data_IF_405958348580
#
_entry.id   IF_405958348580
#
_cell.length_a   1.000
_cell.length_b   1.000
_cell.length_c   1.000
_cell.angle_alpha   90.00
_cell.angle_beta   90.00
_cell.angle_gamma   90.00
#
_symmetry.space_group_name_H-M   'P 1'
#
loop_
_entity.id
_entity.type
_entity.pdbx_description
1 polymer ?
#
# COMPACT_ATOMS: atom_id res chain seq x y z
N UNK A 1 -5.58 24.77 27.84
CA UNK A 1 -5.31 23.40 27.42
C UNK A 1 -3.52 23.30 27.02
N UNK A 2 -3.01 23.95 26.03
CA UNK A 2 -1.63 23.85 25.75
C UNK A 2 -0.27 23.57 27.56
N UNK A 3 -0.58 24.68 28.19
CA UNK A 3 -0.05 24.28 29.20
C UNK A 3 -0.02 23.14 30.33
N UNK A 4 -1.11 22.11 29.96
CA UNK A 4 -1.21 20.81 30.10
C UNK A 4 -0.52 19.56 29.63
N UNK A 5 -0.80 20.06 28.35
CA UNK A 5 -0.20 19.06 27.29
C UNK A 5 1.72 19.27 27.85
N UNK A 6 2.40 20.71 27.71
CA UNK A 6 3.58 21.03 27.92
C UNK A 6 3.67 20.48 29.07
N UNK A 7 3.28 20.24 30.13
CA UNK A 7 3.85 19.87 31.24
C UNK A 7 3.65 18.34 31.60
N UNK A 8 2.79 17.45 30.84
CA UNK A 8 2.79 15.83 30.99
C UNK A 8 3.42 15.52 29.71
N UNK A 9 3.76 16.09 28.94
CA UNK A 9 4.08 15.42 27.78
C UNK A 9 5.81 16.27 27.04
N UNK A 10 6.55 14.79 27.21
CA UNK A 10 8.43 15.47 26.94
C UNK A 10 8.78 14.98 25.78
N UNK A 11 8.16 14.66 25.00
CA UNK A 11 8.72 14.56 23.81
C UNK A 11 7.28 14.83 22.57
N UNK A 12 8.12 14.29 21.30
CA UNK A 12 6.97 15.03 20.23
C UNK A 12 5.92 13.79 20.16
N UNK A 13 6.28 12.37 20.40
CA UNK A 13 4.97 11.33 20.22
C UNK A 13 4.17 11.53 20.56
N UNK A 14 4.45 11.92 22.54
CA UNK A 14 3.62 12.29 23.65
C UNK A 14 2.76 13.17 23.65
N UNK A 15 3.39 14.81 22.58
CA UNK A 15 2.35 15.72 22.35
C UNK A 15 1.45 15.24 21.20
N UNK A 16 1.96 14.44 20.39
CA UNK A 16 0.85 14.13 19.25
C UNK A 16 -0.14 13.44 19.57
N UNK A 17 0.36 11.70 20.28
CA UNK A 17 -0.89 11.30 21.02
C UNK A 17 -1.66 12.34 21.78
N UNK A 18 -1.36 12.96 22.72
CA UNK A 18 -2.08 13.78 23.65
C UNK A 18 -2.89 14.95 23.27
N UNK A 19 -3.08 15.45 21.48
CA UNK A 19 -3.88 16.41 21.04
C UNK A 19 -4.77 15.11 20.66
N UNK A 20 -3.90 14.11 20.04
CA UNK A 20 -5.30 13.18 19.07
C UNK A 20 -6.18 12.80 19.76
N UNK A 21 -5.16 12.02 20.77
CA UNK A 21 -6.43 10.68 21.29
C UNK A 21 -7.33 11.17 21.96
N UNK A 22 -8.51 10.48 21.86
CA UNK A 22 -9.83 10.17 22.87
C UNK A 22 -9.65 9.80 24.03
N UNK A 23 -10.36 10.73 24.99
CA UNK A 23 -10.16 11.48 26.08
C UNK A 23 -9.94 9.94 27.36
N UNK A 24 -9.49 9.78 27.75
CA UNK A 24 -8.78 8.30 28.69
C UNK A 24 -7.59 7.58 27.98
N UNK A 25 -7.93 7.40 26.97
CA UNK A 25 -6.55 6.52 25.95
C UNK A 25 -5.02 6.85 25.83
N UNK A 26 -4.39 6.07 25.44
CA UNK A 26 -3.03 6.19 25.63
C UNK A 26 -2.44 5.76 24.34
N UNK A 27 -3.03 5.89 23.36
CA UNK A 27 -3.37 5.30 21.85
C UNK A 27 -3.92 5.92 21.18
N UNK A 28 -3.49 6.25 19.47
CA UNK A 28 -4.48 6.35 18.46
C UNK A 28 -4.53 5.20 17.57
N UNK A 29 -6.10 5.60 17.33
CA UNK A 29 -7.14 4.41 16.63
C UNK A 29 -7.19 5.41 15.23
N UNK A 30 -7.95 4.82 14.07
CA UNK A 30 -7.66 5.47 12.41
C UNK A 30 -8.62 6.60 12.36
N UNK A 31 -9.53 6.46 13.11
CA UNK A 31 -10.55 8.01 13.75
C UNK A 31 -9.56 9.06 13.87
N UNK A 32 -8.86 8.68 14.90
CA UNK A 32 -8.22 9.64 15.76
C UNK A 32 -7.58 11.05 14.71
N UNK A 33 -6.87 10.21 13.47
CA UNK A 33 -5.98 10.50 12.05
C UNK A 33 -7.21 12.14 11.23
N UNK A 34 -8.16 11.39 11.68
CA UNK A 34 -9.06 12.17 10.00
C UNK A 34 -8.83 13.63 10.84
N UNK A 35 -9.32 14.60 11.63
CA UNK A 35 -9.43 15.63 12.10
C UNK A 35 -7.81 16.06 11.28
N UNK A 36 -6.99 15.87 11.87
CA UNK A 36 -5.46 16.43 11.49
C UNK A 36 -5.21 16.02 9.59
N UNK A 37 -5.80 14.94 9.66
CA UNK A 37 -5.42 14.84 7.78
C UNK A 37 -6.53 15.97 6.98
N UNK A 38 -7.60 16.30 7.67
CA UNK A 38 -8.38 17.27 6.29
C UNK A 38 -8.22 18.85 7.13
N UNK A 39 -6.73 19.04 8.38
CA UNK A 39 -6.39 20.09 8.54
C UNK A 39 -5.34 20.29 7.09
N UNK A 40 -4.64 18.84 7.57
CA UNK A 40 -2.74 18.71 6.28
C UNK A 40 -4.20 19.24 4.76
N UNK A 41 -5.37 18.53 4.50
CA UNK A 41 -5.57 18.63 3.20
C UNK A 41 -5.94 20.09 3.04
N UNK A 42 -6.40 20.96 3.99
CA UNK A 42 -6.89 22.34 3.49
C UNK A 42 -6.25 23.04 3.68
N UNK A 43 -4.81 22.73 4.72
CA UNK A 43 -4.09 23.83 4.59
C UNK A 43 -2.70 23.61 3.65
N UNK A 44 -2.01 22.52 3.25
CA UNK A 44 -1.25 21.98 2.63
C UNK A 44 -1.01 22.78 0.93
N UNK A 45 -0.56 23.90 0.44
CA UNK A 45 -0.37 23.95 -0.91
C UNK A 45 -0.74 23.19 -2.05
N UNK A 46 0.53 21.80 -1.89
CA UNK A 46 0.01 20.70 -3.00
C UNK A 46 -1.44 20.16 -2.53
N UNK A 47 -2.18 20.08 -2.07
CA UNK A 47 -2.99 19.13 -1.81
C UNK A 47 -4.94 20.42 -2.10
N UNK A 48 -4.43 22.02 -2.52
CA UNK A 48 -5.50 22.48 -2.22
C UNK A 48 -6.92 22.16 -3.14
N UNK A 49 -6.16 21.79 -4.59
CA UNK A 49 -7.11 20.80 -5.64
C UNK A 49 -8.05 20.18 -5.03
N UNK A 50 -7.81 19.07 -3.92
CA UNK A 50 -8.61 18.11 -3.20
C UNK A 50 -9.87 18.95 -2.61
N UNK A 51 -10.27 20.20 -1.91
CA UNK A 51 -10.87 20.83 -1.44
C UNK A 51 -12.04 20.71 -2.62
N UNK A 52 -12.32 20.63 -3.44
CA UNK A 52 -13.49 20.85 -4.34
C UNK A 52 -13.72 19.19 -4.57
N UNK A 53 -13.03 18.39 -5.03
CA UNK A 53 -13.28 16.73 -4.96
C UNK A 53 -13.82 16.17 -3.32
N UNK A 54 -14.67 16.04 -3.06
CA UNK A 54 -15.33 15.82 -1.97
C UNK A 54 -14.99 14.08 -1.57
N UNK A 55 -15.06 13.91 -2.96
CA UNK A 55 -14.86 12.30 -2.80
C UNK A 55 -13.17 11.81 -2.62
N UNK A 56 -11.91 12.26 -3.43
CA UNK A 56 -11.09 12.19 -3.60
C UNK A 56 -10.41 12.47 -2.06
N UNK A 57 -10.87 14.12 -1.49
CA UNK A 57 -10.48 14.31 -0.59
C UNK A 57 -10.59 13.36 0.63
N UNK A 58 -12.06 12.25 0.91
CA UNK A 58 -12.39 11.49 1.15
C UNK A 58 -11.43 9.99 1.51
N UNK A 59 -11.17 9.82 0.10
CA UNK A 59 -10.25 8.49 -0.16
C UNK A 59 -8.94 8.65 -0.36
N UNK A 60 -8.36 10.17 -0.23
CA UNK A 60 -6.90 10.59 0.74
C UNK A 60 -6.78 10.52 1.58
N UNK A 61 -8.11 11.10 2.54
CA UNK A 61 -7.65 10.87 3.66
C UNK A 61 -7.55 9.39 4.05
N UNK A 62 -8.17 8.49 3.22
CA UNK A 62 -8.52 7.16 3.91
C UNK A 62 -6.94 6.12 3.55
N UNK A 63 -6.75 6.70 2.28
CA UNK A 63 -4.83 6.14 2.04
C UNK A 63 -4.14 6.26 2.95
N UNK A 64 -4.03 7.93 3.21
CA UNK A 64 -3.02 8.09 4.11
C UNK A 64 -2.68 7.39 5.37
N UNK A 65 -4.07 7.54 5.99
CA UNK A 65 -4.32 6.47 7.32
C UNK A 65 -4.06 5.10 7.09
N UNK A 66 -4.18 4.35 6.60
CA UNK A 66 -4.04 3.21 5.84
C UNK A 66 -2.05 3.19 5.55
N UNK A 67 -1.54 3.75 5.32
CA UNK A 67 -0.16 3.87 4.78
C UNK A 67 0.00 4.22 6.45
N UNK A 68 -0.20 5.10 7.01
CA UNK A 68 0.48 5.15 8.45
C UNK A 68 0.30 4.30 9.16
N UNK A 69 -0.91 3.17 9.16
CA UNK A 69 -0.95 1.95 9.98
C UNK A 69 -0.06 0.99 9.50
N UNK A 70 0.15 0.43 8.29
CA UNK A 70 0.75 -0.16 7.49
C UNK A 70 2.38 0.10 7.72
N UNK A 71 2.74 1.27 8.03
CA UNK A 71 4.28 1.42 8.33
C UNK A 71 4.72 1.55 10.31
N UNK A 72 3.94 2.13 10.74
CA UNK A 72 3.60 2.28 11.92
C UNK A 72 2.96 1.71 13.19
N UNK A 73 2.33 0.86 13.12
CA UNK A 73 1.22 0.35 13.40
C UNK A 73 1.87 -1.72 13.62
N UNK A 74 3.20 -1.59 13.76
CA UNK A 74 3.79 -2.72 14.06
C UNK A 74 3.25 -3.92 14.36
N UNK A 75 2.62 -3.82 15.90
CA UNK A 75 1.96 -4.76 16.70
C UNK A 75 0.35 -5.25 15.88
N UNK A 76 -0.02 -4.66 14.75
CA UNK A 76 -1.29 -5.20 14.20
C UNK A 76 -1.80 -4.85 15.30
N UNK A 77 -2.27 -4.48 16.06
CA UNK A 77 -3.39 -3.69 16.82
C UNK A 77 -4.41 -3.32 16.89
N UNK A 78 -4.17 -2.31 15.73
CA UNK A 78 -4.97 -1.64 15.35
C UNK A 78 -5.14 -0.22 16.29
N UNK A 79 -3.79 -0.25 16.81
CA UNK A 79 -3.72 1.30 18.08
C UNK A 79 -2.35 1.44 18.03
N UNK A 80 -2.19 2.84 17.40
CA UNK A 80 -0.81 3.35 17.23
C UNK A 80 -0.29 3.94 18.63
N UNK A 81 0.57 3.79 19.13
CA UNK A 81 1.50 3.80 20.91
C UNK A 81 2.03 5.11 20.61
N UNK A 82 2.46 5.65 21.46
CA UNK A 82 3.59 6.66 21.53
C UNK A 82 4.76 5.69 21.21
N UNK A 83 5.39 4.85 21.72
CA UNK A 83 6.70 3.61 21.35
C UNK A 83 6.36 3.36 20.39
N UNK A 84 5.47 2.93 19.32
CA UNK A 84 5.53 3.13 17.63
C UNK A 84 5.80 4.02 17.28
N UNK A 85 5.24 5.22 17.75
CA UNK A 85 5.60 6.43 17.11
C UNK A 85 6.77 6.71 16.92
N UNK A 86 7.56 6.77 18.33
CA UNK A 86 9.11 7.06 18.19
C UNK A 86 9.53 6.76 17.29
N UNK A 87 9.46 5.03 17.15
CA UNK A 87 10.22 4.15 16.33
C UNK A 87 10.07 4.38 14.80
N UNK A 88 9.26 5.06 14.70
CA UNK A 88 8.88 5.66 12.89
C UNK A 88 9.49 6.76 12.39
N UNK A 89 9.50 7.07 11.39
CA UNK A 89 9.60 8.32 10.80
C UNK A 89 8.27 9.32 10.37
N UNK A 90 7.26 8.64 11.23
CA UNK A 90 6.28 9.76 10.81
C UNK A 90 6.31 10.75 11.28
N UNK A 91 6.66 11.38 12.36
CA UNK A 91 6.35 12.47 13.00
C UNK A 91 7.67 13.33 12.02
N UNK A 92 8.80 12.90 11.77
CA UNK A 92 9.34 13.59 11.15
C UNK A 92 8.70 14.19 9.70
N UNK A 93 8.15 12.91 9.14
CA UNK A 93 7.05 13.32 7.79
C UNK A 93 6.15 13.99 8.02
N UNK A 94 5.40 14.72 8.89
CA UNK A 94 4.64 15.25 10.06
C UNK A 94 5.42 17.16 9.75
N UNK A 95 6.50 17.23 10.65
CA UNK A 95 7.21 18.59 10.01
C UNK A 95 8.19 18.89 8.94
N UNK A 96 8.18 17.97 8.04
CA UNK A 96 8.51 18.59 6.93
C UNK A 96 6.74 18.72 5.50
N UNK A 97 5.69 18.58 6.11
CA UNK A 97 4.76 19.37 5.58
C UNK A 97 4.76 20.69 5.91
N UNK A 98 5.44 21.60 6.84
CA UNK A 98 5.52 22.99 6.96
C UNK A 98 6.73 23.35 6.12
N UNK A 99 7.42 22.56 5.43
CA UNK A 99 8.44 23.32 4.97
C UNK A 99 8.51 22.39 3.46
N UNK A 100 7.90 21.45 3.31
CA UNK A 100 7.78 21.13 1.19
C UNK A 100 6.64 21.05 0.80
N UNK A 101 6.74 22.23 -0.13
CA UNK A 101 5.55 22.75 -0.76
C UNK A 101 4.68 21.82 -1.58
N UNK A 102 6.16 20.68 -2.36
CA UNK A 102 5.47 19.46 -3.23
C UNK A 102 4.99 18.37 -2.35
N UNK A 103 3.90 18.03 -1.91
CA UNK A 103 3.38 16.81 -1.36
C UNK A 103 3.88 15.33 -1.87
N UNK A 104 4.37 15.35 -3.06
CA UNK A 104 4.73 14.46 -4.17
C UNK A 104 6.26 14.27 -3.58
N UNK A 105 7.17 14.93 -2.63
CA UNK A 105 8.32 14.43 -2.28
C UNK A 105 8.44 14.22 -1.09
N UNK A 106 6.82 14.10 -0.09
CA UNK A 106 6.46 13.04 0.74
C UNK A 106 5.99 11.76 0.49
N UNK A 107 6.84 10.83 -0.03
CA UNK A 107 6.90 9.16 -0.81
C UNK A 107 6.15 8.42 0.86
N UNK A 108 6.99 8.82 1.94
CA UNK A 108 6.47 7.50 2.94
C UNK A 108 4.99 7.52 3.13
N UNK A 109 4.86 8.81 3.45
CA UNK A 109 2.92 8.68 3.95
C UNK A 109 1.73 9.74 3.40
N UNK A 110 2.75 10.59 2.59
CA UNK A 110 1.47 11.73 1.95
C UNK A 110 1.46 11.91 0.44
N UNK A 111 2.55 11.53 -0.59
CA UNK A 111 2.09 11.45 -1.65
C UNK A 111 0.92 11.27 -2.02
N UNK A 112 0.30 12.38 -2.99
CA UNK A 112 -0.84 12.00 -3.95
C UNK A 112 -0.77 11.49 -4.72
N UNK A 113 0.98 11.50 -5.54
CA UNK A 113 0.99 10.10 -6.92
C UNK A 113 0.83 8.97 -6.56
N UNK A 114 1.17 8.54 -5.13
CA UNK A 114 1.05 7.23 -4.88
C UNK A 114 -0.52 7.14 -4.33
N UNK A 115 -1.29 7.89 -3.80
CA UNK A 115 -2.77 7.79 -3.51
C UNK A 115 -3.40 7.63 -4.84
N UNK A 116 -3.05 8.14 -6.19
CA UNK A 116 -3.68 8.29 -7.19
C UNK A 116 -3.66 6.85 -7.81
N UNK A 117 -2.41 6.45 -7.88
CA UNK A 117 -2.14 4.99 -8.95
C UNK A 117 -2.96 4.05 -7.81
N UNK A 118 -3.33 4.07 -6.37
CA UNK A 118 -3.73 3.03 -5.31
C UNK A 118 -5.17 3.10 -5.74
N UNK A 119 -5.61 4.62 -6.02
CA UNK A 119 -7.38 4.64 -6.34
C UNK A 119 -7.37 4.37 -7.75
N UNK A 120 -6.91 4.45 -8.71
CA UNK A 120 -6.84 3.60 -10.10
C UNK A 120 -7.03 2.51 -9.56
N UNK A 121 -6.19 1.81 -9.44
CA UNK A 121 -5.86 0.34 -9.60
C UNK A 121 -7.21 -0.33 -8.90
N UNK A 122 -7.55 0.33 -8.10
CA UNK A 122 -8.74 0.02 -7.23
C UNK A 122 -10.26 -0.11 -8.40
N UNK A 123 -10.26 1.15 -9.24
CA UNK A 123 -11.34 1.25 -9.55
C UNK A 123 -11.50 0.67 -11.36
N UNK A 124 -10.03 0.27 -11.54
CA UNK A 124 -9.75 -0.99 -12.95
C UNK A 124 -10.45 -2.40 -12.10
N UNK A 125 -10.43 -2.73 -11.12
CA UNK A 125 -10.83 -3.86 -10.69
C UNK A 125 -12.45 -4.20 -9.89
N UNK A 126 -12.74 -2.76 -9.67
CA UNK A 126 -14.06 -3.17 -9.03
C UNK A 126 -14.91 -2.58 -10.18
N UNK A 127 -15.78 -3.48 -10.96
CA UNK A 127 -15.66 -3.65 -12.41
C UNK A 127 -17.64 -2.75 -11.83
N UNK A 128 -18.04 -3.77 -10.86
CA UNK A 128 -19.65 -3.49 -10.62
C UNK A 128 -19.60 -2.41 -9.73
N UNK A 129 -18.74 -1.79 -9.62
CA UNK A 129 -18.86 -0.24 -8.62
C UNK A 129 -19.39 -0.24 -7.45
N UNK A 130 -19.37 -1.25 -6.29
CA UNK A 130 -20.11 -1.63 -5.41
C UNK A 130 -19.19 -1.25 -4.02
N UNK A 131 -18.06 -0.55 -4.32
CA UNK A 131 -16.86 -0.09 -3.92
C UNK A 131 -16.57 -1.05 -2.67
N UNK A 132 -16.37 -2.16 -3.32
CA UNK A 132 -15.67 -3.31 -2.33
C UNK A 132 -15.12 -4.11 -3.77
N UNK A 133 -14.25 -5.08 -3.67
CA UNK A 133 -13.42 -5.99 -4.26
C UNK A 133 -13.42 -7.63 -4.16
N UNK A 134 -14.49 -8.04 -4.63
CA UNK A 134 -14.42 -9.54 -4.48
C UNK A 134 -13.49 -10.53 -5.27
N UNK A 135 -13.36 -11.76 -4.59
CA UNK A 135 -12.28 -12.93 -5.20
C UNK A 135 -12.19 -12.90 -6.41
N UNK A 136 -13.49 -12.51 -7.54
CA UNK A 136 -13.28 -12.45 -8.88
C UNK A 136 -12.38 -11.38 -9.09
N UNK A 137 -13.02 -10.19 -9.00
CA UNK A 137 -11.96 -8.94 -9.16
C UNK A 137 -10.30 -8.88 -8.90
N UNK A 138 -10.02 -9.22 -7.44
CA UNK A 138 -9.04 -9.42 -7.45
C UNK A 138 -8.03 -10.36 -8.05
N UNK A 139 -8.50 -11.00 -8.68
CA UNK A 139 -8.16 -12.72 -9.70
C UNK A 139 -7.72 -11.54 -10.83
N UNK A 140 -7.97 -10.57 -11.25
CA UNK A 140 -7.65 -9.97 -12.35
C UNK A 140 -6.61 -8.60 -12.48
N UNK A 141 -6.17 -8.74 -11.20
CA UNK A 141 -4.83 -8.22 -10.59
C UNK A 141 -3.70 -8.30 -11.41
N UNK A 142 -3.00 -7.74 -12.58
CA UNK A 142 -1.81 -8.00 -13.25
C UNK A 142 -2.07 -9.44 -13.99
N UNK A 143 -3.00 -9.38 -14.65
CA UNK A 143 -3.36 -10.56 -15.45
C UNK A 143 -4.23 -12.16 -15.39
N UNK A 144 -3.79 -11.65 -13.83
CA UNK A 144 -4.65 -13.18 -12.89
C UNK A 144 -2.79 -13.68 -12.44
N UNK A 145 -2.04 -13.00 -12.24
CA UNK A 145 -0.43 -13.27 -11.46
C UNK A 145 -0.24 -13.97 -10.52
N UNK A 146 -1.60 -13.77 -9.37
CA UNK A 146 -1.76 -14.24 -8.11
C UNK A 146 -2.55 -15.66 -8.23
N UNK A 147 -2.39 -16.32 -7.15
CA UNK A 147 -2.74 -18.01 -7.35
C UNK A 147 -4.28 -17.79 -6.49
N UNK A 148 -4.90 -19.09 -6.94
CA UNK A 148 -6.26 -18.76 -6.35
C UNK A 148 -6.42 -19.52 -5.18
N UNK A 149 -5.41 -19.92 -4.94
CA UNK A 149 -5.13 -20.41 -3.29
C UNK A 149 -4.87 -19.07 -2.58
N UNK A 150 -4.14 -18.11 -2.97
CA UNK A 150 -3.53 -17.50 -2.18
C UNK A 150 -4.73 -16.41 -2.19
N UNK A 151 -5.77 -16.05 -3.35
CA UNK A 151 -6.38 -15.34 -2.79
C UNK A 151 -7.47 -15.69 -2.11
N UNK A 152 -8.19 -16.95 -2.08
CA UNK A 152 -8.82 -17.68 -1.15
C UNK A 152 -8.32 -16.96 0.38
N UNK A 153 -6.51 -17.29 0.40
CA UNK A 153 -6.38 -16.70 2.28
C UNK A 153 -6.54 -15.18 1.93
N UNK A 154 -6.63 -14.63 1.23
CA UNK A 154 -6.88 -12.66 1.46
C UNK A 154 -8.20 -13.12 2.00
N UNK A 155 -9.13 -13.51 1.60
CA UNK A 155 -10.48 -13.65 1.69
C UNK A 155 -10.74 -14.31 3.03
N UNK A 156 -9.99 -15.15 3.36
CA UNK A 156 -10.38 -16.04 4.51
C UNK A 156 -10.09 -15.25 5.85
N UNK A 157 -9.67 -13.62 5.59
CA UNK A 157 -9.39 -13.29 6.95
C UNK A 157 -8.41 -12.78 7.68
N UNK A 158 -7.19 -13.95 6.95
CA UNK A 158 -5.86 -14.16 7.80
C UNK A 158 -5.42 -12.93 7.77
N UNK A 159 -5.58 -12.25 7.18
CA UNK A 159 -5.02 -10.67 7.08
C UNK A 159 -5.94 -9.53 7.94
N UNK A 160 -7.30 -10.04 8.42
CA UNK A 160 -8.42 -8.87 8.79
C UNK A 160 -7.35 -8.58 10.16
N UNK A 161 -7.80 -7.25 10.07
CA UNK A 161 -7.22 -6.66 11.40
C UNK A 161 -8.45 -5.75 11.85
N UNK A 162 -8.47 -5.44 12.90
CA UNK A 162 -9.26 -5.36 14.05
C UNK A 162 -10.34 -4.16 13.10
N UNK A 163 -11.09 -4.07 12.19
CA UNK A 163 -12.32 -3.46 11.55
C UNK A 163 -12.78 -2.87 13.14
N UNK A 164 -12.37 -1.33 13.05
CA UNK A 164 -13.45 -0.50 14.00
C UNK A 164 -14.68 -0.49 13.29
N UNK A 165 -16.19 -0.28 14.02
CA UNK A 165 -16.97 -0.46 12.60
C UNK A 165 -17.18 0.29 11.24
N UNK A 166 -17.83 0.03 10.16
CA UNK A 166 -17.43 0.57 8.94
C UNK A 166 -17.97 2.42 9.52
N UNK A 167 -17.12 3.01 8.66
CA UNK A 167 -16.62 4.41 8.51
C UNK A 167 -18.09 4.69 7.12
N UNK A 168 -18.97 4.36 8.22
CA UNK A 168 -20.48 5.07 6.94
C UNK A 168 -20.19 6.44 6.71
N UNK A 169 -20.36 6.65 5.14
CA UNK A 169 -20.32 7.70 4.30
C UNK A 169 -21.29 8.93 5.22
N UNK A 170 -21.09 9.54 6.06
CA UNK A 170 -22.17 10.30 6.15
C UNK A 170 -22.48 11.32 5.55
N UNK A 171 -23.19 10.85 4.23
CA UNK A 171 -23.70 11.90 3.25
C UNK A 171 -25.07 12.55 4.17
N UNK A 172 -25.08 13.84 4.73
CA UNK A 172 -26.43 13.99 5.25
C UNK A 172 -26.05 13.92 6.66
N UNK A 173 -25.77 15.27 7.52
CA UNK A 173 -26.90 15.75 8.17
C UNK A 173 -27.05 14.84 9.88
N UNK A 174 -26.22 15.63 10.99
CA UNK A 174 -26.69 16.40 12.42
C UNK A 174 -26.89 14.49 13.14
N UNK A 175 -25.66 14.12 13.77
CA UNK A 175 -25.60 13.36 15.01
C UNK A 175 -25.46 14.27 16.15
N UNK A 176 -26.50 14.05 17.30
CA UNK A 176 -26.49 14.19 18.40
C UNK A 176 -26.01 13.54 19.25
N UNK A 177 -24.66 14.01 19.94
CA UNK A 177 -23.54 14.04 20.99
C UNK A 177 -23.91 13.45 22.38
N UNK A 178 -24.67 12.82 22.03
CA UNK A 178 -25.36 12.18 23.65
C UNK A 178 -25.40 10.39 23.57
N UNK A 179 -25.21 9.44 23.60
CA UNK A 179 -25.66 8.49 23.82
C UNK A 179 -23.39 7.04 23.36
N UNK A 180 -22.73 7.57 24.00
CA UNK A 180 -21.70 6.95 24.27
C UNK A 180 -21.00 6.48 25.52
N UNK A 181 -21.39 6.71 26.40
CA UNK A 181 -21.39 6.74 27.71
C UNK A 181 -22.01 5.35 28.22
N UNK A 182 -21.49 4.38 28.04
CA UNK A 182 -21.72 2.77 29.02
C UNK A 182 -21.15 1.65 28.03
N UNK A 183 -19.96 1.43 28.16
CA UNK A 183 -19.11 -0.03 28.07
C UNK A 183 -17.69 0.22 28.18
N UNK A 184 -17.05 1.15 29.38
CA UNK A 184 -15.73 0.51 29.98
C UNK A 184 -15.91 0.41 31.16
N UNK A 185 -16.19 -1.01 32.07
CA UNK A 185 -16.02 -1.80 33.26
C UNK A 185 -15.17 -2.29 33.27
N UNK A 186 -14.22 -2.27 33.45
CA UNK A 186 -12.79 -2.86 34.16
C UNK A 186 -13.01 -4.46 34.88
N UNK A 187 -12.20 -5.15 34.51
CA UNK A 187 -12.74 -6.73 34.97
C UNK A 187 -11.62 -6.82 36.20
N UNK A 188 -12.19 -7.15 37.13
CA UNK A 188 -11.76 -7.54 38.58
C UNK A 188 -10.09 -8.59 38.08
N UNK A 189 -9.19 -7.81 39.33
CA UNK A 189 -8.24 -8.78 39.22
C UNK A 189 -8.39 -9.87 39.84
N UNK A 190 -7.85 -11.20 39.40
CA UNK A 190 -7.18 -12.29 40.08
C UNK A 190 -8.34 -13.43 39.35
N UNK A 191 -7.03 -14.26 39.09
CA UNK A 191 -7.05 -15.92 38.88
C UNK A 191 -6.68 -16.45 37.63
N UNK A 192 -5.38 -16.97 37.37
CA UNK A 192 -5.41 -17.88 35.99
C UNK A 192 -6.18 -19.13 36.29
N UNK A 193 -6.40 -19.27 35.19
CA UNK A 193 -7.76 -20.25 34.50
C UNK A 193 -7.09 -20.61 33.14
N UNK A 194 -6.50 -22.11 33.13
CA UNK A 194 -6.29 -22.74 31.67
C UNK A 194 -7.33 -22.50 30.74
N UNK A 195 -6.84 -21.91 29.99
CA UNK A 195 -7.56 -21.96 28.40
C UNK A 195 -8.11 -23.14 27.93
N UNK A 196 -9.19 -23.90 27.64
CA UNK A 196 -9.38 -24.57 26.98
C UNK A 196 -9.53 -24.49 25.55
N UNK A 197 -8.69 -25.36 24.85
CA UNK A 197 -8.10 -25.53 23.71
C UNK A 197 -9.79 -25.78 23.04
N UNK A 198 -10.43 -24.96 22.12
CA UNK A 198 -11.76 -25.34 21.44
C UNK A 198 -11.85 -23.97 20.59
N UNK A 199 -11.23 -24.17 19.71
CA UNK A 199 -11.41 -23.21 18.32
C UNK A 199 -12.68 -23.83 17.56
N UNK A 200 -13.75 -23.89 17.52
CA UNK A 200 -14.90 -24.44 16.82
C UNK A 200 -15.04 -23.19 15.91
N UNK A 201 -13.90 -23.43 14.21
CA UNK A 201 -14.42 -23.28 13.16
C UNK A 201 -15.35 -22.11 12.53
N UNK A 202 -15.38 -21.13 12.83
CA UNK A 202 -16.34 -20.36 11.95
C UNK A 202 -16.24 -20.53 10.77
N UNK A 203 -17.44 -21.54 10.47
CA UNK A 203 -17.34 -21.46 8.57
C UNK A 203 -17.09 -20.41 8.15
N UNK A 204 -16.14 -19.58 7.17
CA UNK A 204 -15.91 -19.14 6.03
C UNK A 204 -17.32 -19.26 5.61
N UNK A 205 -17.54 -17.49 5.57
CA UNK A 205 -18.44 -17.75 4.40
C UNK A 205 -18.01 -17.55 3.54
N UNK A 206 -18.31 -18.07 2.11
CA UNK A 206 -17.84 -18.36 1.06
C UNK A 206 -18.54 -16.70 0.33
N UNK A 207 -17.38 -15.87 -0.35
CA UNK A 207 -18.73 -14.64 -0.39
C UNK A 207 -17.96 -12.98 0.52
N UNK A 208 -16.43 -13.18 1.03
CA UNK A 208 -16.45 -12.02 1.37
C UNK A 208 -15.55 -10.95 0.52
N UNK A 209 -15.95 -10.06 0.81
CA UNK A 209 -15.53 -8.74 0.00
C UNK A 209 -14.28 -7.62 0.83
N UNK A 210 -13.49 -7.49 0.14
CA UNK A 210 -12.16 -6.21 1.00
C UNK A 210 -12.62 -4.94 0.52
N UNK A 211 -12.63 -4.12 1.87
CA UNK A 211 -12.77 -2.88 1.26
C UNK A 211 -11.62 -1.66 0.59
N UNK A 212 -11.70 -1.14 0.16
CA UNK A 212 -10.62 0.07 -0.24
C UNK A 212 -9.73 -0.12 0.99
N UNK A 213 -10.21 0.53 2.05
CA UNK A 213 -8.57 0.33 3.34
C UNK A 213 -7.68 -1.01 3.06
N UNK A 214 -8.26 -2.46 2.74
CA UNK A 214 -7.89 -3.58 2.83
C UNK A 214 -7.39 -3.61 1.66
N UNK A 215 -7.63 -3.12 0.48
CA UNK A 215 -7.04 -3.14 -0.66
C UNK A 215 -5.77 -2.15 -0.82
N UNK A 216 -5.66 -0.66 0.13
CA UNK A 216 -4.39 -0.52 0.11
C UNK A 216 -3.03 -1.19 0.83
N UNK A 217 -3.74 -1.89 1.64
CA UNK A 217 -2.91 -2.96 2.16
C UNK A 217 -2.13 -4.21 1.45
N UNK A 218 -3.05 -4.31 0.57
CA UNK A 218 -3.11 -5.54 -0.38
C UNK A 218 -1.75 -4.92 -1.31
N UNK A 219 -2.49 -3.83 -1.96
CA UNK A 219 -1.45 -3.52 -3.36
C UNK A 219 0.13 -3.29 -2.48
N UNK A 220 0.30 -2.36 -1.68
CA UNK A 220 1.51 -1.89 -1.09
C UNK A 220 2.23 -3.67 -0.76
N UNK A 221 1.52 -4.46 -0.19
CA UNK A 221 2.04 -5.81 0.27
C UNK A 221 2.14 -6.57 -1.32
N UNK A 222 1.52 -6.50 -2.15
CA UNK A 222 1.98 -6.84 -3.99
C UNK A 222 3.07 -6.24 -4.59
N UNK A 223 2.94 -5.36 -4.14
CA UNK A 223 4.44 -4.67 -5.20
C UNK A 223 5.88 -4.52 -4.60
N UNK A 224 5.66 -4.35 -3.24
CA UNK A 224 6.70 -4.36 -2.29
C UNK A 224 6.60 -5.51 -1.10
N UNK A 225 7.47 -6.73 -1.13
CA UNK A 225 7.42 -7.83 -0.70
C UNK A 225 8.66 -7.66 0.28
N UNK A 226 9.29 -6.62 0.67
CA UNK A 226 10.79 -6.49 1.10
C UNK A 226 9.96 -5.88 2.35
N UNK A 227 9.42 -5.08 2.75
CA UNK A 227 8.72 -4.35 3.60
C UNK A 227 8.77 -5.70 5.07
N UNK A 228 8.73 -5.39 6.34
CA UNK A 228 8.62 -6.16 7.61
C UNK A 228 7.22 -6.44 7.67
N UNK A 229 6.48 -5.40 7.25
CA UNK A 229 4.67 -5.34 6.74
C UNK A 229 4.28 -6.09 6.18
N UNK A 230 4.76 -5.99 4.64
CA UNK A 230 4.52 -7.36 3.39
C UNK A 230 5.10 -8.31 3.82
N UNK A 231 6.13 -8.50 4.15
CA UNK A 231 6.45 -10.43 4.87
C UNK A 231 5.49 -10.71 6.01
N UNK A 232 5.15 -10.23 7.33
CA UNK A 232 3.91 -10.34 7.71
C UNK A 232 2.80 -10.75 7.12
N UNK A 233 2.35 -9.90 6.43
CA UNK A 233 0.91 -9.64 5.68
C UNK A 233 1.10 -11.38 4.89
N UNK A 234 1.98 -11.54 4.42
CA UNK A 234 2.03 -12.55 2.76
C UNK A 234 2.18 -14.05 4.01
N UNK A 235 2.99 -13.92 4.80
CA UNK A 235 3.28 -14.93 5.81
C UNK A 235 2.06 -15.18 6.79
N UNK A 236 0.97 -14.45 6.69
CA UNK A 236 -0.13 -14.73 7.60
C UNK A 236 -0.96 -15.40 6.77
N UNK A 237 -1.17 -15.23 5.13
CA UNK A 237 -2.08 -16.01 4.57
C UNK A 237 -1.04 -17.10 4.03
N UNK A 238 0.02 -17.63 4.04
CA UNK A 238 0.34 -18.41 3.88
C UNK A 238 0.96 -19.74 4.85
N UNK A 239 0.68 -18.90 6.34
CA UNK A 239 0.21 -20.12 7.30
C UNK A 239 -1.02 -20.73 7.30
N UNK A 240 -1.44 -21.31 6.97
CA UNK A 240 -2.88 -21.87 6.96
C UNK A 240 -3.43 -22.51 8.40
N UNK A 241 -2.48 -23.22 8.97
CA UNK A 241 -3.42 -23.93 10.71
C UNK A 241 -2.92 -22.68 11.74
N UNK A 242 -2.18 -21.40 11.47
CA UNK A 242 -1.67 -20.18 12.38
C UNK A 242 -1.31 -20.69 13.52
N UNK A 243 0.16 -21.54 13.18
CA UNK A 243 1.25 -22.23 14.31
C UNK A 243 2.22 -21.08 15.02
N UNK A 244 1.81 -20.35 13.38
CA UNK A 244 3.07 -19.56 13.49
C UNK A 244 4.39 -19.71 12.70
N UNK A 245 4.86 -20.75 11.92
CA UNK A 245 5.39 -21.53 10.90
C UNK A 245 5.27 -22.03 10.00
N UNK A 246 5.69 -21.85 8.76
CA UNK A 246 5.33 -22.16 7.42
C UNK A 246 6.00 -23.58 7.57
N UNK A 247 5.21 -24.70 7.38
CA UNK A 247 5.41 -26.26 7.27
C UNK A 247 5.91 -26.34 5.89
N UNK A 248 6.58 -27.48 5.45
CA UNK A 248 6.30 -28.23 3.85
C UNK A 248 5.52 -28.23 3.73
N UNK A 249 4.08 -28.96 4.32
CA UNK A 249 3.06 -28.77 3.56
C UNK A 249 2.38 -27.74 3.57
N UNK A 250 2.17 -26.93 4.25
CA UNK A 250 2.03 -25.53 3.41
C UNK A 250 2.54 -24.61 1.88
N UNK A 251 4.05 -25.04 2.06
CA UNK A 251 4.58 -24.37 0.91
C UNK A 251 4.13 -25.34 -0.35
N UNK A 252 3.82 -26.71 -0.82
CA UNK A 252 3.44 -27.32 -1.22
C UNK A 252 2.21 -27.23 -1.44
N UNK A 253 1.53 -27.16 -0.77
CA UNK A 253 -0.30 -26.74 -0.77
C UNK A 253 0.05 -25.28 -1.63
N UNK A 254 0.44 -24.70 -1.85
CA UNK A 254 0.79 -22.90 -2.58
C UNK A 254 1.62 -23.20 -3.82
N UNK A 255 2.34 -24.25 -4.16
CA UNK A 255 3.28 -24.87 -5.15
C UNK A 255 2.76 -25.88 -6.46
N UNK A 256 1.77 -26.59 -5.67
CA UNK A 256 1.17 -26.98 -6.56
C UNK A 256 -0.15 -26.67 -7.31
N UNK A 257 -0.49 -24.95 -7.13
CA UNK A 257 -1.07 -24.66 -8.30
C UNK A 257 -0.07 -23.82 -9.09
N UNK A 258 0.94 -23.53 -9.06
CA UNK A 258 2.12 -22.94 -9.69
C UNK A 258 2.51 -23.69 -10.55
N UNK A 259 3.29 -24.76 -10.36
CA UNK A 259 3.13 -25.99 -11.23
C UNK A 259 1.92 -26.01 -12.05
N UNK A 260 0.79 -26.27 -12.08
CA UNK A 260 -0.36 -26.47 -12.95
C UNK A 260 -0.85 -25.25 -13.89
N UNK A 261 0.11 -23.88 -13.41
CA UNK A 261 -0.20 -22.85 -14.36
C UNK A 261 1.22 -22.87 -15.24
N UNK A 262 2.54 -23.28 -14.84
CA UNK A 262 3.77 -23.22 -15.52
C UNK A 262 3.02 -24.09 -16.46
N UNK A 263 2.83 -25.51 -16.74
CA UNK A 263 2.51 -26.40 -16.96
C UNK A 263 1.63 -26.26 -18.41
N UNK A 264 0.43 -25.12 -17.75
CA UNK A 264 -0.30 -24.96 -18.81
C UNK A 264 -0.14 -24.15 -19.46
N UNK A 265 1.16 -23.02 -18.91
CA UNK A 265 2.40 -22.36 -20.49
C UNK A 265 3.24 -22.90 -20.98
N UNK A 266 2.93 -24.10 -20.71
CA UNK A 266 4.20 -25.08 -21.74
C UNK A 266 5.63 -25.27 -20.62
N UNK A 267 5.66 -25.03 -19.49
CA UNK A 267 6.98 -24.36 -19.30
C UNK A 267 6.83 -25.26 -18.40
N UNK A 268 8.20 -26.36 -18.34
CA UNK A 268 8.57 -26.96 -16.93
C UNK A 268 8.49 -26.76 -15.70
N UNK A 269 7.82 -27.18 -14.81
CA UNK A 269 8.11 -26.73 -13.40
C UNK A 269 8.89 -27.81 -12.48
N UNK A 270 9.89 -27.15 -12.09
CA UNK A 270 10.90 -27.82 -10.98
C UNK A 270 9.80 -28.80 -10.27
N UNK A 271 10.76 -29.85 -9.88
CA UNK A 271 9.94 -30.84 -8.60
C UNK A 271 9.42 -30.39 -7.30
N UNK A 272 8.59 -29.98 -6.78
CA UNK A 272 8.57 -29.58 -5.21
C UNK A 272 10.08 -29.35 -4.17
N UNK A 273 10.74 -30.95 -4.26
CA UNK A 273 11.78 -31.18 -2.93
C UNK A 273 12.77 -29.90 -3.77
N UNK A 274 12.81 -29.89 -5.34
CA UNK A 274 14.38 -29.32 -6.00
C UNK A 274 13.84 -27.47 -5.55
N UNK A 275 12.48 -27.30 -5.51
CA UNK A 275 11.96 -25.84 -5.26
C UNK A 275 12.05 -25.67 -3.74
N UNK A 276 11.75 -26.58 -3.19
CA UNK A 276 12.18 -26.45 -1.59
C UNK A 276 13.32 -26.31 -1.03
N UNK A 277 14.47 -27.07 -1.77
CA UNK A 277 15.95 -27.05 -1.38
C UNK A 277 16.22 -25.37 -1.64
N UNK A 278 15.89 -25.26 -2.83
CA UNK A 278 16.39 -23.75 -3.22
C UNK A 278 15.50 -22.53 -2.27
N UNK A 279 14.23 -23.04 -1.65
CA UNK A 279 14.23 -21.61 -1.06
C UNK A 279 14.15 -21.76 0.66
N UNK A 280 14.62 -22.73 0.95
CA UNK A 280 15.39 -23.29 2.08
C UNK A 280 16.75 -22.91 2.19
N UNK A 281 17.58 -23.07 1.04
CA UNK A 281 19.01 -21.71 0.99
C UNK A 281 19.10 -20.79 0.77
N UNK A 282 17.71 -20.58 0.29
CA UNK A 282 17.33 -18.90 -0.10
C UNK A 282 16.76 -18.33 1.35
N UNK A 283 16.34 -18.83 2.27
CA UNK A 283 15.55 -18.60 3.47
C UNK A 283 16.61 -18.88 4.75
N UNK A 284 17.73 -19.78 4.74
CA UNK A 284 18.03 -20.44 5.81
C UNK A 284 17.76 -20.52 6.72
N UNK A 285 16.44 -21.01 7.77
CA UNK A 285 15.57 -21.15 8.92
C UNK A 285 16.55 -21.73 9.64
N UNK A 286 16.26 -21.32 10.70
CA UNK A 286 17.12 -21.73 12.46
C UNK A 286 16.83 -22.87 12.49
N UNK A 287 15.30 -23.27 12.06
CA UNK A 287 14.64 -24.65 12.42
C UNK A 287 14.67 -25.56 11.18
N UNK A 288 15.26 -27.03 11.36
CA UNK A 288 14.97 -27.58 9.82
C UNK A 288 13.63 -27.43 9.92
N UNK A 289 13.18 -27.83 8.47
CA UNK A 289 11.90 -28.37 8.28
C UNK A 289 10.77 -27.17 8.73
N UNK A 290 10.85 -25.79 9.08
CA UNK A 290 10.05 -24.62 9.30
C UNK A 290 10.59 -23.79 9.17
N UNK A 291 9.37 -22.55 8.55
CA UNK A 291 9.91 -21.38 8.22
C UNK A 291 9.14 -20.44 8.79
N UNK A 292 9.92 -19.80 10.03
CA UNK A 292 9.31 -18.56 10.95
C UNK A 292 9.02 -17.36 10.31
N UNK A 293 8.05 -16.48 10.91
CA UNK A 293 8.03 -14.61 9.81
C UNK A 293 9.89 -14.43 10.59
N UNK A 294 10.39 -14.61 11.56
CA UNK A 294 11.27 -14.14 11.95
C UNK A 294 12.91 -14.82 11.29
N UNK A 295 12.42 -15.70 10.56
CA UNK A 295 13.29 -16.04 9.35
C UNK A 295 13.03 -15.43 7.93
N UNK A 296 11.88 -14.87 7.53
CA UNK A 296 11.63 -14.40 6.39
C UNK A 296 11.65 -12.94 6.06
N UNK A 297 11.95 -12.04 7.87
CA UNK A 297 12.14 -11.13 7.84
C UNK A 297 13.49 -10.32 8.07
N UNK A 298 14.39 -11.94 8.13
CA UNK A 298 16.08 -11.52 7.84
C UNK A 298 16.11 -12.15 6.30
N UNK A 299 15.64 -13.09 5.72
CA UNK A 299 15.73 -12.96 4.58
C UNK A 299 15.81 -11.61 3.46
N UNK A 300 16.50 -11.69 2.73
CA UNK A 300 16.84 -10.24 2.11
C UNK A 300 16.27 -10.63 0.46
N UNK A 301 15.74 -11.82 0.32
CA UNK A 301 15.15 -12.01 -0.41
C UNK A 301 13.91 -12.94 -0.59
N UNK A 302 13.35 -12.28 0.73
CA UNK A 302 11.75 -12.55 0.86
C UNK A 302 10.74 -12.62 -0.33
N UNK A 303 10.64 -11.50 -0.61
CA UNK A 303 9.76 -11.08 -1.89
C UNK A 303 10.03 -12.21 -2.91
N UNK A 304 11.46 -13.08 -3.35
CA UNK A 304 11.33 -13.99 -4.49
C UNK A 304 10.88 -15.26 -3.35
N UNK A 305 10.89 -15.72 -2.73
CA UNK A 305 10.22 -16.94 -1.57
C UNK A 305 9.22 -16.60 -1.75
N UNK A 306 8.25 -15.70 -1.52
CA UNK A 306 6.66 -15.41 -2.00
C UNK A 306 6.56 -15.71 -3.42
N UNK A 307 7.13 -14.80 -4.40
CA UNK A 307 6.45 -15.07 -5.85
C UNK A 307 6.80 -16.35 -6.71
N UNK A 308 7.70 -17.20 -5.93
CA UNK A 308 7.75 -18.92 -6.02
C UNK A 308 6.75 -19.18 -6.02
N UNK A 309 5.93 -19.39 -4.65
CA UNK A 309 4.62 -20.10 -4.05
C UNK A 309 3.43 -19.55 -4.71
N UNK A 310 3.16 -18.42 -5.15
CA UNK A 310 1.97 -17.85 -5.41
C UNK A 310 1.80 -16.58 -6.62
N UNK A 311 2.92 -16.03 -7.06
CA UNK A 311 2.96 -14.91 -8.16
C UNK A 311 3.20 -15.99 -9.42
N UNK A 312 2.81 -15.91 -10.34
CA UNK A 312 3.60 -16.27 -11.58
C UNK A 312 4.01 -16.14 -12.28
N UNK A 313 3.90 -14.49 -12.63
CA UNK A 313 4.44 -13.39 -13.47
C UNK A 313 6.01 -12.77 -12.65
N UNK A 314 5.80 -12.14 -11.34
CA UNK A 314 7.45 -12.30 -10.98
C UNK A 314 7.86 -13.43 -10.46
N UNK A 315 7.94 -14.29 -10.20
CA UNK A 315 8.49 -15.51 -10.56
C UNK A 315 8.72 -15.66 -12.03
N UNK A 316 8.48 -15.97 -12.94
CA UNK A 316 9.04 -16.02 -14.46
C UNK A 316 9.96 -14.88 -14.62
N UNK A 317 9.49 -13.19 -14.01
CA UNK A 317 10.28 -12.22 -14.13
C UNK A 317 11.88 -12.55 -13.69
N UNK A 318 11.24 -12.92 -12.50
CA UNK A 318 13.04 -13.39 -11.62
C UNK A 318 13.75 -14.66 -12.16
N UNK A 319 13.35 -15.33 -12.56
CA UNK A 319 13.86 -16.64 -13.59
C UNK A 319 14.68 -15.95 -14.60
N UNK A 320 14.24 -14.94 -15.64
CA UNK A 320 14.47 -14.48 -16.23
C UNK A 320 15.77 -13.21 -16.41
N UNK A 321 16.00 -12.64 -15.28
CA UNK A 321 16.89 -12.21 -14.66
C UNK A 321 17.85 -12.48 -13.84
N UNK A 322 17.68 -13.76 -13.11
CA UNK A 322 18.64 -14.69 -13.14
C UNK A 322 19.94 -14.92 -13.96
N UNK A 323 18.89 -15.32 -15.25
CA UNK A 323 19.89 -15.90 -16.79
C UNK A 323 20.47 -14.71 -17.02
N UNK A 324 19.80 -13.64 -16.96
CA UNK A 324 20.52 -12.37 -17.90
C UNK A 324 21.97 -12.10 -16.85
N UNK A 325 21.57 -11.73 -15.26
CA UNK A 325 22.82 -11.67 -14.71
C UNK A 325 23.80 -12.60 -14.61
N UNK A 326 23.63 -13.78 -14.63
CA UNK A 326 24.77 -14.53 -15.32
C UNK A 326 25.67 -13.96 -16.75
N UNK A 327 25.26 -13.21 -17.46
CA UNK A 327 26.06 -12.57 -18.53
C UNK A 327 26.04 -11.04 -18.31
N UNK A 328 26.02 -10.29 -17.02
CA UNK A 328 25.88 -9.17 -17.13
C UNK A 328 26.76 -8.59 -15.48
N UNK A 329 28.22 -8.43 -15.26
CA UNK A 329 28.46 -7.64 -14.42
C UNK A 329 27.95 -5.98 -14.37
N UNK A 330 26.76 -5.77 -13.17
CA UNK A 330 26.85 -4.13 -13.77
C UNK A 330 26.57 -3.55 -12.38
N UNK A 331 27.69 -2.88 -12.22
CA UNK A 331 27.49 -1.50 -11.02
C UNK A 331 26.00 -0.73 -11.55
N UNK A 332 25.29 -0.91 -10.12
CA UNK A 332 24.71 0.64 -10.19
C UNK A 332 24.70 1.27 -9.05
N UNK A 333 25.78 1.76 -8.30
CA UNK A 333 25.63 2.88 -7.08
C UNK A 333 24.67 4.08 -7.31
N UNK A 334 23.46 3.56 -7.34
CA UNK A 334 22.29 5.02 -6.62
C UNK A 334 21.61 4.56 -5.70
N UNK A 335 21.21 5.84 -5.21
CA UNK A 335 20.12 5.37 -3.95
C UNK A 335 18.81 4.72 -4.55
N UNK A 336 18.62 3.79 -4.07
CA UNK A 336 17.38 2.58 -4.53
C UNK A 336 16.23 2.84 -3.64
N UNK A 337 15.67 3.58 -4.68
CA UNK A 337 14.25 3.26 -4.45
C UNK A 337 13.59 2.08 -4.43
N UNK A 338 12.57 2.40 -3.29
CA UNK A 338 11.58 0.77 -2.49
C UNK A 338 10.89 0.30 -4.11
N UNK A 339 10.30 -0.92 -3.96
CA UNK A 339 10.08 -1.33 -5.12
C UNK A 339 8.75 -0.90 -4.87
N UNK A 340 8.06 -0.59 -3.69
CA UNK A 340 6.63 0.10 -4.01
C UNK A 340 7.03 1.75 -4.64
N UNK A 341 7.94 2.58 -3.77
CA UNK A 341 7.72 4.03 -5.11
C UNK A 341 8.52 3.88 -6.68
N UNK A 342 9.00 2.65 -6.91
CA UNK A 342 9.49 2.23 -8.25
C UNK A 342 7.84 1.99 -9.04
N UNK A 343 7.52 1.47 -8.32
CA UNK A 343 5.90 0.98 -8.99
C UNK A 343 5.11 1.74 -9.26
N UNK A 344 4.99 2.34 -8.35
CA UNK A 344 4.02 3.62 -8.00
C UNK A 344 4.61 5.17 -8.80
N UNK A 345 5.58 4.71 -9.18
CA UNK A 345 5.92 5.85 -10.03
C UNK A 345 5.94 5.45 -12.07
N UNK A 346 6.02 4.28 -11.58
CA UNK A 346 6.04 3.44 -13.27
C UNK A 346 4.25 3.93 -13.75
N UNK A 347 3.66 3.40 -12.65
CA UNK A 347 1.97 3.60 -13.22
C UNK A 347 1.40 5.30 -13.03
N UNK A 348 2.26 5.87 -11.96
CA UNK A 348 1.49 7.09 -12.13
C UNK A 348 1.75 7.66 -13.81
N UNK A 349 3.34 7.69 -14.28
CA UNK A 349 3.27 8.00 -15.57
C UNK A 349 2.88 7.49 -16.27
N UNK A 350 2.24 6.16 -16.41
CA UNK A 350 1.44 5.74 -17.39
C UNK A 350 -0.17 5.87 -17.44
N UNK A 351 -0.41 6.50 -16.02
CA UNK A 351 -2.09 6.84 -16.09
C UNK A 351 -1.90 8.22 -16.63
N UNK A 352 -1.04 8.89 -16.39
CA UNK A 352 -0.74 10.77 -17.32
C UNK A 352 -0.84 10.27 -18.41
N UNK A 353 0.29 9.47 -19.30
CA UNK A 353 0.01 8.89 -20.31
C UNK A 353 -0.90 8.84 -21.21
N UNK A 354 -1.34 7.97 -20.64
CA UNK A 354 -3.33 7.71 -21.00
C UNK A 354 -4.19 8.71 -20.88
N UNK A 355 -3.99 9.79 -19.86
CA UNK A 355 -4.92 10.98 -20.02
C UNK A 355 -4.41 11.60 -20.82
N UNK A 356 -3.43 12.10 -21.41
CA UNK A 356 -3.07 12.56 -21.90
C UNK A 356 -3.28 12.30 -23.90
N UNK A 357 -3.28 11.39 -23.88
CA UNK A 357 -3.85 10.65 -25.14
C UNK A 357 -5.01 10.16 -25.59
N UNK A 358 -5.98 10.44 -24.42
CA UNK A 358 -7.34 10.49 -24.53
C UNK A 358 -7.96 12.14 -25.29
N UNK A 359 -7.61 11.74 -26.46
CA UNK A 359 -8.82 12.83 -27.34
C UNK A 359 -10.01 13.93 -27.06
N UNK A 360 -9.28 14.57 -27.10
CA UNK A 360 -10.77 15.96 -27.04
C UNK A 360 -11.87 15.25 -27.73
N UNK A 361 -12.86 14.44 -26.86
CA UNK A 361 -14.21 14.05 -27.80
C UNK A 361 -14.97 14.77 -28.84
N UNK A 362 -14.60 14.84 -29.83
CA UNK A 362 -15.61 15.78 -30.73
C UNK A 362 -17.32 14.87 -30.52
N UNK A 363 -17.84 16.40 -30.48
CA UNK A 363 -19.58 16.38 -30.17
C UNK A 363 -20.26 15.52 -31.49
N UNK A 364 -20.36 14.39 -30.84
CA UNK A 364 -21.32 13.82 -31.93
C UNK A 364 -21.80 12.15 -31.25
N UNK A 365 -22.02 12.05 -29.94
CA UNK A 365 -23.10 10.75 -29.64
C UNK A 365 -23.17 11.05 -28.38
N UNK A 366 -24.94 11.08 -27.76
CA UNK A 366 -25.06 11.11 -25.95
C UNK A 366 -25.26 9.63 -26.44
N UNK A 367 -24.20 9.22 -25.50
CA UNK A 367 -24.06 8.03 -24.65
C UNK A 367 -23.98 8.26 -23.63
N UNK A 368 -24.97 8.35 -22.47
CA UNK A 368 -25.00 8.38 -21.22
C UNK A 368 -24.08 7.85 -20.22
N UNK A 369 -22.39 8.51 -20.23
CA UNK A 369 -21.57 8.08 -19.19
C UNK A 369 -22.46 7.81 -18.15
N UNK A 370 -21.90 6.68 -17.53
CA UNK A 370 -21.89 6.36 -16.06
C UNK A 370 -21.92 7.59 -14.87
N UNK A 371 -22.79 7.71 -13.78
CA UNK A 371 -22.45 8.96 -12.99
C UNK A 371 -21.21 8.72 -12.10
N UNK A 372 -20.20 7.48 -12.59
CA UNK A 372 -19.08 7.28 -12.06
C UNK A 372 -18.06 7.95 -13.26
N UNK A 373 -18.14 7.88 -14.61
CA UNK A 373 -17.81 8.12 -15.76
C UNK A 373 -17.63 9.89 -16.01
N UNK A 374 -18.62 10.14 -15.44
CA UNK A 374 -18.90 11.66 -15.24
C UNK A 374 -18.26 12.50 -14.21
N UNK A 375 -18.31 11.55 -13.34
CA UNK A 375 -17.09 12.36 -11.61
C UNK A 375 -15.75 12.37 -12.05
N UNK A 376 -15.49 11.09 -12.72
CA UNK A 376 -13.85 10.74 -13.07
C UNK A 376 -13.41 11.96 -14.24
N UNK A 377 -14.27 12.26 -15.08
CA UNK A 377 -13.93 13.37 -16.31
C UNK A 377 -14.03 14.66 -15.68
N UNK A 378 -14.83 15.07 -14.73
CA UNK A 378 -15.02 16.59 -13.87
C UNK A 378 -13.46 16.30 -12.81
N UNK A 379 -12.97 16.01 -12.50
CA UNK A 379 -11.67 15.48 -11.48
C UNK A 379 -10.60 15.11 -12.56
N UNK A 380 -10.67 14.80 -13.70
CA UNK A 380 -9.59 14.88 -14.44
C UNK A 380 -9.27 16.23 -14.84
N UNK A 381 -9.73 17.42 -14.88
CA UNK A 381 -9.77 18.66 -15.04
C UNK A 381 -8.58 19.55 -14.60
N UNK A 382 -8.58 19.30 -13.02
CA UNK A 382 -8.24 20.41 -12.37
C UNK A 382 -6.31 19.32 -12.40
N UNK A 383 -6.26 18.13 -12.57
CA UNK A 383 -5.20 17.64 -13.16
C UNK A 383 -4.28 18.26 -14.07
N UNK A 384 -5.09 18.59 -15.18
CA UNK A 384 -4.77 19.45 -16.41
C UNK A 384 -4.23 20.41 -16.53
N UNK A 385 -5.13 21.45 -15.54
CA UNK A 385 -4.18 22.87 -14.73
C UNK A 385 -3.47 23.04 -13.81
N UNK A 386 -2.70 22.05 -13.67
CA UNK A 386 -1.48 21.46 -12.53
C UNK A 386 -0.07 22.58 -12.91
N UNK A 387 0.13 23.64 -12.38
CA UNK A 387 0.92 24.50 -13.07
C UNK A 387 2.85 23.60 -13.12
N UNK A 388 2.83 22.27 -12.31
CA UNK A 388 4.18 21.58 -12.19
C UNK A 388 3.50 20.94 -13.48
N UNK A 389 3.32 20.41 -14.38
CA UNK A 389 3.21 19.64 -15.79
C UNK A 389 3.88 20.87 -16.92
N UNK A 390 4.30 21.97 -16.68
CA UNK A 390 4.91 22.43 -17.45
C UNK A 390 6.52 21.67 -17.73
N UNK A 391 6.38 21.14 -18.44
CA UNK A 391 7.69 20.99 -18.91
C UNK A 391 8.99 21.70 -19.11
N UNK A 392 9.72 21.65 -18.51
CA UNK A 392 11.35 22.61 -18.78
C UNK A 392 11.37 22.72 -20.11
N UNK A 393 10.70 23.16 -21.01
CA UNK A 393 10.85 24.45 -22.52
C UNK A 393 11.77 25.19 -22.27
N UNK A 394 13.28 24.62 -21.59
CA UNK A 394 14.28 25.95 -21.33
C UNK A 394 15.89 25.31 -21.71
N UNK A 395 15.68 24.39 -22.22
CA UNK A 395 17.06 24.26 -23.60
C UNK A 395 16.89 25.26 -24.64
N UNK A 396 17.05 26.91 -24.22
CA UNK A 396 18.00 27.98 -25.52
C UNK A 396 18.14 27.37 -26.44
N UNK A 397 17.96 27.29 -27.90
CA UNK A 397 18.37 26.90 -28.80
C UNK A 397 19.52 28.49 -28.73
N UNK A 398 21.02 26.99 -28.30
CA UNK A 398 22.29 28.15 -28.65
C UNK A 398 22.28 29.07 -30.04
N UNK A 399 22.30 30.20 -30.14
CA UNK A 399 23.02 30.79 -31.52
C UNK A 399 24.03 30.51 -31.67
N UNK A 400 24.06 29.65 -32.88
CA UNK A 400 25.75 29.48 -33.30
C UNK A 400 25.24 31.30 -34.31
N UNK A 401 26.48 31.82 -33.35
CA UNK A 401 27.06 33.38 -33.82
C UNK A 401 28.14 32.58 -34.72
N UNK A 402 28.04 32.69 -36.46
CA UNK A 402 28.79 33.14 -37.35
C UNK A 402 29.64 33.82 -36.75
N UNK A 403 31.16 33.40 -36.93
CA UNK A 403 32.20 33.87 -36.70
C UNK A 403 33.15 34.52 -38.43
N UNK A 404 32.73 35.83 -38.24
CA UNK A 404 32.98 36.50 -39.39
C UNK A 404 34.37 35.99 -39.77
N UNK A 405 34.96 36.25 -41.32
CA UNK A 405 36.49 36.05 -41.57
C UNK A 405 36.61 37.61 -41.53
N UNK A 406 37.60 37.86 -40.86
CA UNK A 406 38.52 39.34 -40.97
C UNK A 406 40.51 38.84 -41.53
N UNK A 407 40.30 39.03 -42.95
CA UNK A 407 41.56 39.40 -43.28
C UNK A 407 42.59 40.04 -42.81
N UNK A 408 43.96 38.99 -42.37
CA UNK A 408 45.08 40.37 -42.09
C UNK A 408 46.49 38.78 -43.09
N UNK A 409 46.10 40.30 -44.37
CA UNK A 409 47.66 39.99 -44.81
C UNK A 409 48.80 40.25 -44.44
N UNK A 410 50.16 39.69 -44.80
CA UNK A 410 51.41 40.05 -44.19
C UNK A 410 51.95 41.33 -44.44
N UNK A 411 53.40 41.36 -43.38
CA UNK A 411 54.11 42.23 -44.07
C UNK A 411 55.08 42.01 -42.77
#
# INVERSE_FOLDING_TARGET
MWRKVLQNCHDDAAKFVHLLMNPGCNYLVQEDFIPFLQDVVNTHPGLAFLKEASEFHSRYITTVIQRIFYTVNRSWSGRITCAELRRSSFLQNVALLEEEADINQLTEFFSYEHFYVIYCKFWELDTDHDLLIDAQDLARHNDHAISSRMIDRIFSGAVTRYVSAPLLCASSGLWPLSRCVHLCRSPPTGAARSVPANVTGKKVQKGGKISYADFVWFLISEEDKKTPTSIEYWFRCMDLDGDGALSMFELEYFYEEQCRRLDSMAIEALPFEDCLCQMLDLVKPQSEGRITLSDLKRCKLAGVFFDTFFNIEKYLDHEQREQASLLRESDSEGPELSDWERYAAEEYDLLVAEEAVGEPWEDGYDAELSPVDQKLSALRSPLAQRPFFETPSGLGTVDLYECGDDDLQPS
#
